data_IF_537992540239
#
_entry.id   IF_537992540239
#
_cell.length_a   1.000
_cell.length_b   1.000
_cell.length_c   1.000
_cell.angle_alpha   90.00
_cell.angle_beta   90.00
_cell.angle_gamma   90.00
#
_symmetry.space_group_name_H-M   'P 1'
#
loop_
_entity.id
_entity.type
_entity.pdbx_description
1 polymer ?
#
# COMPACT_ATOMS: atom_id res chain seq x y z
N UNK A 1 9.89 37.54 -30.44
CA UNK A 1 9.32 38.41 -29.12
C UNK A 1 10.57 38.05 -28.37
N UNK A 2 10.78 39.33 -27.68
CA UNK A 2 10.73 39.63 -26.79
C UNK A 2 10.80 39.38 -25.46
N UNK A 3 11.30 39.78 -24.66
CA UNK A 3 11.88 40.72 -24.15
C UNK A 3 12.83 40.64 -22.77
N UNK A 4 13.93 41.42 -22.61
CA UNK A 4 15.03 41.28 -21.28
C UNK A 4 14.58 41.79 -20.43
N UNK A 5 14.80 41.27 -18.73
CA UNK A 5 15.93 42.17 -18.27
C UNK A 5 16.36 41.24 -17.27
N UNK A 6 17.50 40.39 -16.18
CA UNK A 6 18.58 41.87 -15.85
C UNK A 6 18.14 42.96 -15.00
N UNK A 7 18.69 42.77 -13.60
CA UNK A 7 19.32 44.05 -13.34
C UNK A 7 19.42 43.58 -11.56
N UNK A 8 20.63 43.00 -11.11
CA UNK A 8 21.79 44.20 -10.16
C UNK A 8 21.41 44.48 -9.24
N UNK A 9 21.80 43.97 -7.94
CA UNK A 9 21.88 44.82 -6.16
C UNK A 9 23.45 45.68 -6.57
N UNK A 10 23.21 46.90 -5.37
CA UNK A 10 23.64 46.95 -3.99
C UNK A 10 22.67 49.11 -4.03
N UNK A 11 23.42 49.51 -3.08
CA UNK A 11 23.82 48.75 -1.66
C UNK A 11 23.09 50.05 -0.44
N UNK A 12 23.38 49.58 0.51
CA UNK A 12 23.79 50.07 1.97
C UNK A 12 23.43 51.87 1.70
N UNK A 13 22.56 52.45 2.91
CA UNK A 13 22.58 53.54 3.66
C UNK A 13 21.52 53.57 4.92
N UNK A 14 22.02 54.19 5.77
CA UNK A 14 21.19 54.88 6.83
C UNK A 14 19.59 54.66 7.08
N UNK A 15 19.88 54.20 8.09
CA UNK A 15 18.21 54.32 9.41
C UNK A 15 18.71 55.10 10.48
N UNK A 16 18.47 56.32 10.22
CA UNK A 16 18.15 57.41 11.31
C UNK A 16 17.21 57.58 12.06
N UNK A 17 17.35 57.49 13.37
CA UNK A 17 15.96 58.05 14.03
C UNK A 17 14.64 57.96 14.25
N UNK A 18 14.29 56.97 15.21
CA UNK A 18 12.90 57.29 16.23
C UNK A 18 13.59 56.59 17.25
N UNK A 19 14.20 56.92 18.46
CA UNK A 19 13.24 58.50 18.88
C UNK A 19 11.72 58.15 19.80
N UNK A 20 11.40 57.53 20.77
CA UNK A 20 10.28 57.49 21.79
C UNK A 20 11.24 57.23 23.50
N UNK A 21 10.58 58.32 23.90
CA UNK A 21 10.97 58.18 25.59
C UNK A 21 10.02 57.69 26.32
N UNK A 22 10.46 56.88 27.37
CA UNK A 22 9.95 56.68 28.67
C UNK A 22 11.01 56.28 29.53
N UNK A 23 12.13 56.90 30.44
CA UNK A 23 11.39 58.41 31.44
C UNK A 23 11.57 56.98 32.63
N UNK A 24 12.15 57.16 34.03
CA UNK A 24 11.98 57.10 35.06
C UNK A 24 13.33 55.89 35.62
N UNK A 25 14.39 56.03 36.21
CA UNK A 25 14.80 57.52 36.99
C UNK A 25 15.99 57.51 37.18
N UNK A 26 16.92 59.08 37.70
CA UNK A 26 18.39 59.01 38.35
C UNK A 26 18.43 58.42 40.00
N UNK A 27 19.42 57.74 40.09
CA UNK A 27 20.46 58.47 41.06
C UNK A 27 22.12 57.74 40.08
N UNK A 28 22.52 59.40 39.98
CA UNK A 28 24.15 58.95 40.55
C UNK A 28 24.74 60.15 40.84
N UNK A 29 25.15 60.82 42.06
CA UNK A 29 25.42 61.69 42.79
C UNK A 29 26.54 61.91 42.29
N UNK A 30 26.79 63.30 42.25
CA UNK A 30 28.17 64.01 41.60
C UNK A 30 29.20 64.16 42.87
N UNK A 31 30.04 63.41 43.09
CA UNK A 31 30.86 63.50 44.47
C UNK A 31 32.49 63.93 43.66
N UNK A 32 32.40 65.36 43.72
CA UNK A 32 33.48 65.68 43.44
C UNK A 32 34.25 65.88 44.79
N UNK A 33 35.79 65.21 45.17
CA UNK A 33 36.44 65.77 46.34
C UNK A 33 38.06 65.31 45.39
N UNK A 34 38.69 66.62 45.56
CA UNK A 34 40.20 66.91 45.27
C UNK A 34 40.97 66.39 46.24
N UNK A 35 41.78 65.52 46.35
CA UNK A 35 43.05 65.22 47.50
C UNK A 35 42.67 63.71 47.56
N UNK A 36 43.90 62.82 46.78
CA UNK A 36 44.37 61.82 47.55
C UNK A 36 45.16 61.04 46.18
N UNK A 37 45.56 61.09 45.85
CA UNK A 37 46.22 60.58 44.99
C UNK A 37 47.01 59.18 44.03
N UNK A 38 47.12 58.67 44.96
CA UNK A 38 47.45 57.40 45.82
C UNK A 38 46.33 55.66 45.48
N UNK A 39 45.51 56.30 46.29
CA UNK A 39 44.96 54.75 46.69
C UNK A 39 43.27 54.78 46.21
N UNK A 40 42.78 55.87 45.79
CA UNK A 40 41.51 55.64 44.79
C UNK A 40 41.35 54.79 43.91
N UNK A 41 42.80 55.18 42.93
CA UNK A 41 42.99 54.43 41.69
C UNK A 41 42.84 53.07 41.75
N UNK A 42 43.36 52.35 42.74
CA UNK A 42 43.56 51.16 42.84
C UNK A 42 42.15 50.12 43.23
N UNK A 43 41.57 51.02 43.77
CA UNK A 43 39.82 50.30 44.56
C UNK A 43 38.89 50.74 42.90
N UNK A 44 38.81 51.66 42.29
CA UNK A 44 37.70 51.88 40.97
C UNK A 44 38.57 50.54 40.08
N UNK A 45 39.91 50.66 40.07
CA UNK A 45 40.26 49.26 38.75
C UNK A 45 39.69 48.27 39.70
N UNK A 46 39.46 47.83 41.09
CA UNK A 46 39.25 46.45 41.08
C UNK A 46 37.54 46.83 40.80
N UNK A 47 36.93 47.58 41.35
CA UNK A 47 35.64 47.73 40.90
C UNK A 47 35.53 47.56 39.65
N UNK A 48 36.27 47.89 38.19
CA UNK A 48 35.94 48.11 36.99
C UNK A 48 35.77 46.63 36.38
N UNK A 49 37.26 45.69 37.15
CA UNK A 49 37.45 44.24 36.87
C UNK A 49 36.51 43.27 37.12
N UNK A 50 35.69 43.82 39.08
CA UNK A 50 34.74 42.81 39.12
C UNK A 50 33.89 42.99 38.42
N UNK A 51 33.08 44.25 38.03
CA UNK A 51 31.86 44.78 37.25
C UNK A 51 32.27 43.95 35.44
N UNK A 52 33.50 43.45 34.96
CA UNK A 52 33.94 42.85 34.13
C UNK A 52 33.58 41.67 33.75
N UNK A 53 34.04 41.21 35.54
CA UNK A 53 33.92 39.72 35.25
C UNK A 53 32.58 39.20 35.55
N UNK A 54 32.09 40.09 36.31
CA UNK A 54 30.11 39.71 36.34
C UNK A 54 30.01 39.78 35.50
N UNK A 55 29.79 40.83 33.87
CA UNK A 55 29.10 41.23 33.20
C UNK A 55 29.62 39.94 32.02
N UNK A 56 30.84 39.64 31.98
CA UNK A 56 30.96 37.94 31.80
C UNK A 56 31.09 36.60 32.10
N UNK A 57 30.47 37.10 32.91
CA UNK A 57 29.99 35.62 33.75
C UNK A 57 28.22 35.24 32.88
N UNK A 58 27.33 37.06 33.44
CA UNK A 58 26.27 36.73 33.14
C UNK A 58 26.21 36.20 31.56
N UNK A 59 26.87 37.00 30.29
CA UNK A 59 27.04 36.72 28.94
C UNK A 59 27.66 34.93 28.97
N UNK A 60 28.31 34.30 29.52
CA UNK A 60 27.99 32.88 29.53
C UNK A 60 27.94 32.34 29.69
N UNK A 61 26.93 32.67 31.32
CA UNK A 61 25.37 31.99 31.43
C UNK A 61 24.73 31.95 30.73
N UNK A 62 24.07 33.30 30.07
CA UNK A 62 23.12 33.48 29.03
C UNK A 62 23.16 33.01 27.82
N UNK A 63 24.33 32.97 27.25
CA UNK A 63 24.95 31.89 25.77
C UNK A 63 24.48 30.56 26.44
N UNK A 64 25.45 29.92 27.88
CA UNK A 64 24.98 28.73 27.81
C UNK A 64 23.44 28.65 27.85
N UNK A 65 22.60 29.12 28.16
CA UNK A 65 21.30 28.71 28.85
C UNK A 65 20.51 28.79 27.28
N UNK A 66 21.18 29.57 26.21
CA UNK A 66 20.53 29.66 25.13
C UNK A 66 20.82 28.40 24.09
N UNK A 67 21.71 27.94 24.48
CA UNK A 67 22.33 26.83 23.38
C UNK A 67 21.52 25.63 24.17
N UNK A 68 21.07 25.72 25.56
CA UNK A 68 20.92 24.63 26.28
C UNK A 68 19.18 24.38 25.53
N UNK A 69 18.44 25.55 25.56
CA UNK A 69 16.95 25.55 25.31
C UNK A 69 17.11 25.25 23.57
N UNK A 70 18.07 25.98 22.81
CA UNK A 70 18.11 25.52 20.99
C UNK A 70 18.03 23.87 20.63
N UNK A 71 18.89 23.32 21.95
CA UNK A 71 19.13 22.05 22.07
C UNK A 71 17.66 21.60 21.96
N UNK A 72 17.52 22.02 23.52
CA UNK A 72 16.06 21.35 23.98
C UNK A 72 14.78 21.19 22.91
N UNK A 73 14.68 22.53 22.02
CA UNK A 73 13.70 22.99 21.17
C UNK A 73 14.20 22.00 20.08
N UNK A 74 15.48 21.20 19.73
CA UNK A 74 15.62 20.84 18.16
C UNK A 74 15.17 19.18 18.91
N UNK A 75 15.79 18.99 20.16
CA UNK A 75 15.36 17.02 20.42
C UNK A 75 13.95 17.34 20.73
N UNK A 76 13.13 17.91 21.28
CA UNK A 76 11.51 17.73 20.94
C UNK A 76 10.55 17.87 19.47
N UNK A 77 11.63 19.03 18.64
CA UNK A 77 10.68 18.89 17.22
C UNK A 77 11.34 16.96 16.14
N UNK A 78 13.11 16.67 16.60
CA UNK A 78 13.07 15.64 16.50
C UNK A 78 11.86 14.61 16.99
N UNK A 79 11.87 14.28 18.09
CA UNK A 79 10.77 13.75 18.51
C UNK A 79 9.18 13.68 17.97
N UNK A 80 9.23 14.94 17.86
CA UNK A 80 7.39 14.94 17.23
C UNK A 80 7.78 14.63 15.76
N UNK A 81 8.35 14.83 15.12
CA UNK A 81 8.75 14.45 13.84
C UNK A 81 8.98 12.92 13.56
N UNK A 82 9.54 11.98 14.27
CA UNK A 82 9.61 10.45 14.70
C UNK A 82 8.33 9.91 15.13
N UNK A 83 7.99 10.58 15.67
CA UNK A 83 6.10 10.38 16.06
C UNK A 83 5.25 10.35 15.33
N UNK A 84 5.07 11.20 14.49
CA UNK A 84 4.56 11.92 13.42
C UNK A 84 4.48 10.62 11.99
N UNK A 85 5.58 9.88 11.96
CA UNK A 85 6.27 9.13 11.07
C UNK A 85 6.30 7.90 11.63
N UNK A 86 5.92 7.84 13.19
CA UNK A 86 5.38 6.25 13.32
C UNK A 86 4.00 6.14 13.11
N UNK A 87 3.34 7.02 13.73
CA UNK A 87 1.74 7.28 13.09
C UNK A 87 1.20 6.99 11.50
N UNK A 88 1.96 7.51 11.00
CA UNK A 88 1.98 6.93 9.35
C UNK A 88 1.96 5.65 8.98
N UNK A 89 3.65 5.18 9.80
CA UNK A 89 3.41 3.55 9.35
C UNK A 89 2.36 2.65 9.99
N UNK A 90 2.21 2.79 11.27
CA UNK A 90 1.81 2.31 11.95
C UNK A 90 0.00 1.54 11.21
N UNK A 91 -0.79 3.18 10.59
CA UNK A 91 -1.93 2.64 9.82
C UNK A 91 -1.12 2.48 8.53
N UNK A 92 -0.06 2.37 8.17
CA UNK A 92 0.30 1.34 6.85
C UNK A 92 0.74 -0.17 7.34
N UNK A 93 1.13 -0.23 8.15
CA UNK A 93 1.15 -1.61 8.79
C UNK A 93 0.03 -2.33 9.09
N UNK A 94 -1.08 -1.50 9.94
CA UNK A 94 -2.46 -2.35 9.54
C UNK A 94 -3.66 -2.63 8.52
N UNK A 95 -2.64 -1.75 7.27
CA UNK A 95 -3.20 -1.52 5.63
C UNK A 95 -3.25 -2.94 5.50
N UNK A 96 -1.81 -3.71 5.88
CA UNK A 96 -0.87 -4.65 5.67
C UNK A 96 -1.59 -5.68 6.05
N UNK A 97 -1.70 -5.67 7.12
CA UNK A 97 -2.54 -6.76 7.89
C UNK A 97 -3.73 -7.00 7.45
N UNK A 98 -4.71 -6.39 7.03
CA UNK A 98 -6.31 -6.41 6.84
C UNK A 98 -6.07 -6.95 5.38
N UNK A 99 -4.89 -6.29 4.35
CA UNK A 99 -5.23 -6.73 3.27
C UNK A 99 -4.53 -7.95 2.88
N UNK A 100 -3.83 -8.55 3.61
CA UNK A 100 -2.98 -10.11 3.47
C UNK A 100 -3.74 -11.11 4.11
N UNK A 101 -4.88 -10.74 5.19
CA UNK A 101 -5.70 -12.13 5.42
C UNK A 101 -6.24 -12.91 4.41
N UNK A 102 -5.92 -14.38 4.98
CA UNK A 102 -6.05 -15.58 3.82
C UNK A 102 -4.80 -15.52 2.74
N UNK A 103 -3.75 -14.95 2.51
CA UNK A 103 -2.55 -14.64 1.55
C UNK A 103 -1.18 -14.65 2.38
N UNK A 104 -1.26 -14.42 3.12
CA UNK A 104 0.28 -14.06 3.75
C UNK A 104 0.27 -15.21 4.55
N UNK A 105 1.52 -15.24 5.26
CA UNK A 105 2.07 -16.89 6.08
C UNK A 105 1.69 -16.39 7.88
N UNK A 106 0.61 -17.06 8.31
CA UNK A 106 0.33 -16.77 10.01
C UNK A 106 1.32 -16.42 10.36
N UNK A 107 2.71 -16.91 10.61
CA UNK A 107 3.73 -16.14 11.58
C UNK A 107 4.05 -15.00 10.74
N UNK A 108 4.24 -14.43 10.22
CA UNK A 108 4.53 -13.06 9.18
C UNK A 108 3.70 -11.88 9.55
N UNK A 109 2.38 -12.68 9.70
CA UNK A 109 1.09 -11.55 10.38
C UNK A 109 1.60 -11.45 11.78
N UNK A 110 1.71 -12.33 12.67
CA UNK A 110 1.75 -12.39 14.00
C UNK A 110 2.94 -11.28 14.04
N UNK A 111 3.93 -11.86 13.40
CA UNK A 111 5.62 -10.80 13.77
C UNK A 111 5.07 -9.47 13.09
N UNK A 112 3.87 -9.24 12.41
CA UNK A 112 3.43 -7.67 11.91
C UNK A 112 3.39 -6.98 13.22
N UNK A 113 2.20 -8.00 13.93
CA UNK A 113 0.78 -7.14 14.74
C UNK A 113 1.96 -7.32 16.14
N UNK A 114 3.06 -8.33 16.76
CA UNK A 114 4.12 -7.62 17.30
C UNK A 114 4.93 -6.71 17.46
N UNK A 115 5.40 -6.35 15.88
CA UNK A 115 5.88 -5.13 15.55
C UNK A 115 5.12 -3.59 15.98
N UNK A 116 3.75 -3.87 15.61
CA UNK A 116 2.87 -2.87 15.49
C UNK A 116 2.25 -2.49 17.31
N UNK A 117 2.41 -3.72 17.83
CA UNK A 117 2.28 -3.47 19.63
C UNK A 117 3.59 -2.74 19.94
N UNK A 118 5.02 -2.99 19.25
CA UNK A 118 5.86 -2.47 19.92
C UNK A 118 6.11 -1.22 19.40
N UNK A 119 6.09 -0.77 18.59
CA UNK A 119 5.74 0.66 17.93
C UNK A 119 5.29 1.08 18.58
N UNK A 120 3.84 1.03 19.16
CA UNK A 120 2.97 1.92 19.93
C UNK A 120 3.26 2.08 21.62
N UNK A 121 3.40 0.83 21.72
CA UNK A 121 4.53 1.13 23.31
C UNK A 121 5.51 2.28 23.37
N UNK A 122 6.27 1.70 22.31
CA UNK A 122 7.70 2.81 22.10
C UNK A 122 7.29 4.30 21.97
N UNK A 123 5.89 4.93 21.67
CA UNK A 123 5.63 6.14 21.45
C UNK A 123 5.19 6.88 22.74
N UNK A 124 4.99 6.43 23.74
CA UNK A 124 4.66 6.56 25.03
C UNK A 124 6.30 7.28 25.57
N UNK A 125 6.99 6.74 25.75
CA UNK A 125 8.23 7.11 26.75
C UNK A 125 9.34 6.79 26.03
N UNK A 126 9.97 7.02 24.99
CA UNK A 126 11.02 6.37 24.05
C UNK A 126 11.73 7.30 23.70
N UNK A 127 13.10 7.60 23.17
CA UNK A 127 13.76 8.78 22.66
C UNK A 127 13.42 8.96 21.18
N UNK A 128 13.57 9.97 20.29
CA UNK A 128 13.44 9.92 19.14
C UNK A 128 14.20 8.80 18.27
N UNK A 129 15.26 8.57 18.86
CA UNK A 129 15.91 7.29 18.24
C UNK A 129 15.21 6.19 18.34
N UNK A 130 14.89 5.84 19.51
CA UNK A 130 14.12 4.67 19.61
C UNK A 130 12.73 4.31 18.90
N UNK A 131 12.48 5.45 18.63
CA UNK A 131 11.07 5.48 18.14
C UNK A 131 11.42 5.20 16.36
N UNK A 132 12.47 5.66 15.68
CA UNK A 132 12.77 5.49 14.75
C UNK A 132 13.66 4.26 14.40
N UNK A 133 14.24 3.81 15.30
CA UNK A 133 15.06 2.24 15.70
C UNK A 133 13.78 1.14 15.30
N UNK A 134 12.42 1.53 16.32
CA UNK A 134 11.35 0.77 15.77
C UNK A 134 10.50 0.59 14.69
N UNK A 135 10.38 1.96 14.32
CA UNK A 135 9.58 2.16 13.05
C UNK A 135 10.07 1.08 11.62
N UNK A 136 11.84 1.41 11.77
CA UNK A 136 12.65 0.27 10.95
C UNK A 136 12.31 -0.42 11.10
N UNK A 137 12.69 -1.60 12.04
CA UNK A 137 12.20 -2.88 12.32
C UNK A 137 10.82 -3.36 11.90
N UNK A 138 9.49 -2.11 11.95
CA UNK A 138 8.18 -2.35 11.34
C UNK A 138 8.10 -2.49 10.04
N UNK A 139 8.77 -1.75 9.21
CA UNK A 139 9.11 -1.83 8.42
C UNK A 139 9.04 -2.95 7.63
N UNK A 140 10.93 -3.70 8.10
CA UNK A 140 10.98 -4.94 7.72
C UNK A 140 10.05 -6.16 7.86
N UNK A 141 9.27 -5.93 8.85
CA UNK A 141 8.18 -6.93 9.20
C UNK A 141 6.81 -6.66 7.85
N UNK A 142 6.59 -5.40 7.50
CA UNK A 142 5.65 -5.02 6.46
C UNK A 142 6.46 -5.51 5.23
N UNK A 143 7.54 -5.63 4.91
CA UNK A 143 8.17 -5.82 3.44
C UNK A 143 7.99 -7.90 3.55
N UNK A 144 8.60 -8.22 4.68
CA UNK A 144 8.23 -9.68 5.15
C UNK A 144 6.89 -10.45 4.17
N UNK A 145 5.68 -9.41 4.96
CA UNK A 145 4.52 -9.81 4.55
C UNK A 145 3.66 -9.43 3.46
N UNK A 146 4.51 -8.32 2.98
CA UNK A 146 4.12 -8.25 1.14
C UNK A 146 4.71 -9.35 0.31
N UNK A 147 6.16 -9.31 0.81
CA UNK A 147 6.93 -10.57 -0.29
C UNK A 147 6.06 -11.58 -0.29
N UNK A 148 5.48 -12.41 1.29
CA UNK A 148 4.44 -13.48 1.52
C UNK A 148 2.86 -13.41 0.29
N UNK A 149 2.72 -12.20 0.61
CA UNK A 149 1.49 -12.07 -0.36
C UNK A 149 1.70 -12.36 -1.76
N UNK A 150 2.71 -11.31 -2.73
CA UNK A 150 2.93 -11.36 -3.52
C UNK A 150 3.52 -13.12 -3.49
N UNK A 151 4.53 -13.96 -2.92
CA UNK A 151 4.22 -15.38 -3.37
C UNK A 151 3.25 -16.04 -3.84
N UNK A 152 2.27 -16.09 -2.53
CA UNK A 152 0.84 -16.31 -2.61
C UNK A 152 0.16 -16.65 -4.01
N UNK A 153 0.23 -14.68 -4.45
CA UNK A 153 -0.19 -14.79 -5.73
C UNK A 153 0.43 -15.28 -7.32
N UNK A 154 1.35 -15.17 -7.38
CA UNK A 154 2.00 -16.12 -8.53
C UNK A 154 1.37 -17.65 -8.01
N UNK A 155 1.76 -18.14 -7.15
CA UNK A 155 0.85 -19.40 -7.00
C UNK A 155 -0.07 -20.00 -7.50
N UNK A 156 -1.09 -18.97 -6.82
CA UNK A 156 -2.51 -18.94 -7.52
C UNK A 156 -2.91 -18.53 -8.98
N UNK A 157 -1.75 -17.70 -9.68
CA UNK A 157 -1.91 -17.30 -10.85
C UNK A 157 -1.26 -18.66 -11.88
N UNK A 158 -0.18 -19.68 -11.47
CA UNK A 158 -0.02 -21.17 -11.59
C UNK A 158 -0.84 -22.16 -11.30
N UNK A 159 -1.69 -21.41 -10.70
CA UNK A 159 -2.53 -22.69 -10.18
C UNK A 159 -3.91 -22.86 -11.39
N UNK A 160 -4.17 -21.23 -11.62
CA UNK A 160 -5.45 -21.03 -12.95
C UNK A 160 -4.51 -21.30 -13.99
N UNK A 161 -3.39 -21.06 -14.54
CA UNK A 161 -3.09 -21.62 -15.74
C UNK A 161 -3.03 -23.11 -15.92
N UNK A 162 -2.39 -23.74 -15.05
CA UNK A 162 -2.42 -24.95 -15.13
C UNK A 162 -3.67 -25.68 -15.17
N UNK A 163 -4.98 -25.19 -14.08
CA UNK A 163 -6.20 -25.64 -14.68
C UNK A 163 -6.95 -24.93 -16.02
N UNK A 164 -6.94 -24.37 -16.55
CA UNK A 164 -6.93 -23.62 -17.98
C UNK A 164 -6.50 -24.31 -18.83
N UNK A 165 -4.80 -25.22 -18.88
CA UNK A 165 -4.37 -25.68 -19.63
C UNK A 165 -4.90 -27.37 -19.39
N UNK A 166 -5.20 -27.88 -18.01
CA UNK A 166 -6.17 -28.89 -18.35
C UNK A 166 -7.19 -28.80 -18.87
N UNK A 167 -8.24 -28.16 -18.63
CA UNK A 167 -9.79 -27.88 -19.49
C UNK A 167 -9.35 -27.75 -20.99
N UNK A 168 -8.19 -27.58 -21.48
CA UNK A 168 -7.76 -27.16 -22.96
C UNK A 168 -7.05 -28.53 -23.25
N UNK A 169 -6.76 -29.34 -22.68
CA UNK A 169 -6.75 -30.55 -22.55
C UNK A 169 -7.65 -31.70 -22.72
N UNK A 170 -8.17 -31.03 -22.42
CA UNK A 170 -9.75 -32.26 -22.07
C UNK A 170 -10.74 -32.18 -23.67
N UNK A 171 -10.81 -30.83 -23.32
CA UNK A 171 -10.89 -30.63 -24.93
C UNK A 171 -11.21 -30.84 -26.20
N UNK A 172 -9.69 -31.25 -26.55
CA UNK A 172 -8.76 -31.75 -27.26
C UNK A 172 -9.05 -32.77 -27.67
N UNK A 173 -8.91 -33.78 -26.03
CA UNK A 173 -9.38 -35.27 -25.94
C UNK A 173 -10.73 -35.05 -26.80
N UNK A 174 -11.58 -34.58 -26.53
CA UNK A 174 -12.62 -34.64 -27.20
C UNK A 174 -13.49 -34.64 -28.51
N UNK A 175 -12.74 -33.50 -28.90
CA UNK A 175 -12.76 -33.49 -30.37
C UNK A 175 -11.86 -34.32 -30.71
N UNK A 176 -10.71 -35.06 -30.75
CA UNK A 176 -10.18 -36.39 -31.24
C UNK A 176 -11.10 -37.34 -31.24
N UNK A 177 -11.93 -37.78 -29.87
CA UNK A 177 -12.80 -39.22 -29.40
C UNK A 177 -13.73 -39.27 -30.62
N UNK A 178 -14.19 -37.64 -31.12
CA UNK A 178 -15.44 -37.00 -32.12
C UNK A 178 -15.08 -37.30 -33.56
N UNK A 179 -13.80 -36.86 -33.98
CA UNK A 179 -13.52 -36.92 -35.58
C UNK A 179 -13.18 -38.66 -35.21
N UNK A 180 -12.55 -39.30 -34.17
CA UNK A 180 -12.55 -40.71 -34.97
C UNK A 180 -13.28 -42.12 -34.55
N UNK A 181 -14.46 -41.02 -34.10
CA UNK A 181 -15.95 -42.15 -34.10
C UNK A 181 -16.23 -41.19 -35.45
N UNK A 182 -16.74 -40.16 -35.67
CA UNK A 182 -17.14 -39.97 -37.33
C UNK A 182 -16.35 -40.81 -38.49
N UNK A 183 -14.92 -40.88 -38.14
CA UNK A 183 -14.25 -41.90 -39.08
C UNK A 183 -14.71 -42.93 -39.21
N UNK A 184 -15.03 -43.74 -37.88
CA UNK A 184 -15.56 -44.97 -38.09
C UNK A 184 -16.49 -45.34 -38.62
N UNK A 185 -17.53 -44.26 -38.33
CA UNK A 185 -18.97 -44.29 -39.14
C UNK A 185 -18.71 -44.51 -40.76
N UNK A 186 -17.77 -43.99 -41.48
CA UNK A 186 -17.58 -43.59 -42.96
C UNK A 186 -16.96 -44.83 -43.05
N UNK A 187 -16.29 -45.29 -42.47
CA UNK A 187 -15.19 -46.62 -43.00
C UNK A 187 -16.79 -48.20 -42.90
N UNK A 188 -17.51 -48.03 -41.47
CA UNK A 188 -18.38 -48.97 -41.54
C UNK A 188 -19.25 -48.86 -42.71
N UNK A 189 -19.78 -47.68 -43.35
CA UNK A 189 -20.71 -47.49 -44.45
C UNK A 189 -19.79 -47.91 -45.73
N UNK A 190 -18.53 -47.33 -45.70
CA UNK A 190 -17.81 -48.02 -47.46
C UNK A 190 -17.73 -49.73 -47.36
N UNK A 191 -17.66 -50.35 -45.95
CA UNK A 191 -17.45 -51.99 -45.66
C UNK A 191 -18.69 -52.36 -46.17
N UNK A 192 -19.80 -51.99 -45.47
CA UNK A 192 -21.08 -52.10 -46.50
C UNK A 192 -21.38 -52.54 -47.45
N UNK A 193 -21.02 -51.99 -48.47
CA UNK A 193 -21.56 -51.87 -49.82
C UNK A 193 -20.82 -52.35 -50.91
N UNK A 194 -21.55 -54.17 -50.61
CA UNK A 194 -21.04 -55.00 -51.91
C UNK A 194 -21.64 -56.09 -51.41
N UNK A 195 -23.32 -56.55 -51.29
CA UNK A 195 -24.00 -57.61 -51.34
C UNK A 195 -25.48 -57.60 -52.10
N UNK A 196 -26.03 -57.78 -52.83
CA UNK A 196 -27.01 -57.55 -53.73
C UNK A 196 -28.74 -58.24 -52.50
N UNK A 197 -29.39 -57.94 -53.25
CA UNK A 197 -30.85 -58.47 -53.57
C UNK A 197 -31.60 -59.48 -51.73
N UNK A 198 -32.73 -59.22 -51.25
CA UNK A 198 -34.06 -59.23 -52.11
C UNK A 198 -35.42 -58.47 -51.10
N UNK A 199 -35.80 -58.04 -51.26
CA UNK A 199 -37.32 -58.54 -50.70
C UNK A 199 -37.86 -57.89 -49.06
N UNK A 200 -38.90 -56.51 -49.92
CA UNK A 200 -40.02 -55.54 -48.91
C UNK A 200 -40.11 -55.91 -47.17
N UNK A 201 -39.90 -54.72 -46.94
CA UNK A 201 -40.71 -54.78 -45.87
C UNK A 201 -40.93 -53.00 -45.47
N UNK A 202 -41.51 -52.16 -45.42
CA UNK A 202 -41.51 -50.74 -45.09
C UNK A 202 -40.97 -50.29 -43.80
N UNK A 203 -40.09 -50.83 -43.22
CA UNK A 203 -39.61 -50.22 -41.68
C UNK A 203 -39.72 -48.49 -41.61
N UNK A 204 -40.09 -48.03 -40.86
CA UNK A 204 -40.32 -46.74 -40.55
C UNK A 204 -39.05 -46.12 -40.83
N UNK A 205 -38.83 -44.78 -41.50
CA UNK A 205 -37.70 -43.92 -40.75
C UNK A 205 -37.94 -43.24 -39.75
N UNK A 206 -36.78 -43.99 -39.07
CA UNK A 206 -35.98 -43.21 -37.98
C UNK A 206 -35.04 -42.45 -38.22
N UNK A 207 -35.69 -40.88 -38.26
CA UNK A 207 -34.86 -39.84 -38.58
C UNK A 207 -33.72 -40.24 -37.00
N UNK A 208 -32.86 -40.10 -37.30
CA UNK A 208 -31.30 -40.22 -36.67
C UNK A 208 -31.47 -39.14 -36.49
N UNK A 209 -31.22 -38.56 -35.42
CA UNK A 209 -31.31 -36.92 -34.69
C UNK A 209 -30.13 -36.66 -35.41
N UNK A 210 -30.29 -35.53 -36.06
CA UNK A 210 -29.14 -34.99 -36.56
C UNK A 210 -28.20 -34.51 -35.19
N UNK A 211 -27.00 -34.32 -35.72
CA UNK A 211 -25.86 -33.95 -34.52
C UNK A 211 -25.93 -32.73 -34.09
N UNK A 212 -26.16 -32.73 -32.80
CA UNK A 212 -26.77 -31.94 -31.64
C UNK A 212 -25.66 -30.88 -31.42
N UNK A 213 -25.67 -29.78 -32.34
CA UNK A 213 -24.87 -28.36 -32.09
C UNK A 213 -24.47 -28.43 -30.22
N UNK A 214 -23.55 -27.91 -29.52
CA UNK A 214 -23.25 -28.07 -28.18
C UNK A 214 -23.00 -26.71 -27.77
N UNK A 215 -24.36 -26.33 -27.02
CA UNK A 215 -24.24 -25.07 -26.42
C UNK A 215 -23.78 -25.28 -24.83
N UNK A 216 -23.22 -25.06 -24.51
CA UNK A 216 -22.51 -24.82 -22.69
C UNK A 216 -24.10 -24.74 -22.02
N UNK A 217 -24.28 -25.42 -21.53
CA UNK A 217 -25.16 -25.54 -20.25
C UNK A 217 -26.29 -25.93 -20.66
N UNK A 218 -26.95 -26.40 -21.72
CA UNK A 218 -28.47 -27.39 -22.09
C UNK A 218 -27.71 -29.04 -21.38
N UNK A 219 -28.92 -29.26 -21.01
CA UNK A 219 -28.41 -31.21 -20.69
C UNK A 219 -29.50 -32.02 -21.63
N UNK A 220 -28.50 -32.96 -21.95
CA UNK A 220 -28.65 -33.93 -23.74
C UNK A 220 -29.19 -34.91 -23.01
N UNK A 221 -30.11 -35.36 -21.61
CA UNK A 221 -30.65 -35.65 -21.11
C UNK A 221 -32.29 -35.28 -21.13
N UNK A 222 -32.81 -36.19 -22.19
CA UNK A 222 -34.49 -35.63 -21.99
C UNK A 222 -34.99 -35.41 -21.04
N UNK A 223 -35.43 -34.35 -20.83
CA UNK A 223 -36.52 -33.81 -19.41
C UNK A 223 -38.11 -35.27 -19.64
N UNK A 224 -38.12 -35.54 -18.43
CA UNK A 224 -39.63 -36.30 -18.43
C UNK A 224 -40.55 -35.71 -18.62
N UNK A 225 -41.72 -36.11 -19.46
CA UNK A 225 -42.93 -35.24 -20.28
C UNK A 225 -44.11 -35.59 -19.22
N UNK A 226 -43.62 -35.32 -18.28
CA UNK A 226 -44.26 -35.64 -16.81
C UNK A 226 -45.83 -34.22 -16.92
N UNK A 227 -46.71 -35.02 -16.61
CA UNK A 227 -48.38 -33.84 -16.54
C UNK A 227 -48.09 -32.34 -16.05
N UNK A 228 -47.36 -32.60 -15.50
CA UNK A 228 -46.83 -31.14 -14.57
C UNK A 228 -45.33 -30.32 -15.24
N UNK A 229 -45.37 -30.70 -16.53
CA UNK A 229 -44.23 -30.36 -16.97
C UNK A 229 -44.49 -29.39 -18.24
N UNK A 230 -43.11 -28.91 -19.46
CA UNK A 230 -43.08 -27.43 -19.62
C UNK A 230 -44.36 -27.79 -20.94
N UNK A 231 -44.51 -29.02 -21.47
CA UNK A 231 -45.53 -29.48 -22.59
C UNK A 231 -46.41 -30.60 -22.10
N UNK A 232 -47.40 -30.08 -21.36
CA UNK A 232 -48.34 -31.34 -20.52
C UNK A 232 -49.29 -31.80 -22.10
N UNK A 233 -48.78 -33.00 -22.07
CA UNK A 233 -49.55 -34.04 -23.10
C UNK A 233 -48.95 -33.96 -24.53
N UNK A 234 -47.67 -33.20 -24.67
CA UNK A 234 -46.52 -33.27 -25.72
C UNK A 234 -45.04 -33.60 -25.35
N UNK A 235 -44.94 -34.16 -26.68
CA UNK A 235 -43.43 -34.98 -26.61
C UNK A 235 -42.23 -33.96 -26.61
N UNK A 236 -41.58 -33.78 -25.98
CA UNK A 236 -40.41 -32.57 -25.55
C UNK A 236 -39.66 -32.75 -27.36
N UNK A 237 -39.19 -32.20 -28.15
CA UNK A 237 -38.45 -32.31 -29.40
C UNK A 237 -37.18 -31.25 -29.15
N UNK A 238 -35.88 -31.49 -30.09
CA UNK A 238 -35.00 -30.65 -29.88
C UNK A 238 -35.42 -29.71 -31.08
N UNK A 239 -35.19 -27.99 -30.55
CA UNK A 239 -35.15 -27.14 -31.57
C UNK A 239 -34.06 -25.99 -31.19
N UNK A 240 -33.34 -26.20 -32.15
CA UNK A 240 -31.55 -25.17 -32.31
C UNK A 240 -31.27 -25.23 -30.92
N UNK A 241 -31.04 -26.34 -30.14
CA UNK A 241 -30.24 -26.77 -29.07
C UNK A 241 -31.16 -26.85 -27.75
N UNK A 242 -32.46 -26.28 -27.87
CA UNK A 242 -33.37 -26.23 -26.71
C UNK A 242 -34.51 -27.46 -27.04
N UNK A 243 -35.25 -27.86 -25.43
CA UNK A 243 -36.17 -28.76 -25.36
C UNK A 243 -37.89 -27.87 -25.54
N UNK A 244 -38.22 -28.23 -26.31
CA UNK A 244 -39.54 -27.57 -26.58
C UNK A 244 -40.82 -28.11 -27.30
N UNK A 245 -41.91 -27.65 -26.61
CA UNK A 245 -42.85 -28.37 -27.38
C UNK A 245 -42.99 -28.33 -29.20
N UNK A 246 -43.30 -29.07 -29.98
CA UNK A 246 -43.78 -28.97 -31.57
C UNK A 246 -44.75 -28.22 -31.72
#
# INVERSE_FOLDING_TARGET
MMMNRLSTSPPLSRFAKAATKLAGGAVVASLVIAGTTGAISTQVVAQQQSVRSQAVSHIDASHRASVASLRGAVAAGALSAARDTATAELGRAAGILASSAGKAAAQGRATLSAGISTVTATLANSSAYQVTSAVMSLRENEKAVTDSVTAWQKAEDARLAAAAAAHAAAVAAQEYTNARASASSTAGSAAGSSSSSSSSAPRAVTHSASTAYYAPGVSHTRPSNDPCGPCPGATLVLIEGYWGCP
#
